data_IF_661865631440
#
_entry.id   IF_661865631440
#
_cell.length_a   1.000
_cell.length_b   1.000
_cell.length_c   1.000
_cell.angle_alpha   90.00
_cell.angle_beta   90.00
_cell.angle_gamma   90.00
#
_symmetry.space_group_name_H-M   'P 1'
#
loop_
_entity.id
_entity.type
_entity.pdbx_description
1 polymer ?
#
# COMPACT_ATOMS: atom_id res chain seq x y z
N UNK A 1 50.69 18.73 77.82
CA UNK A 1 51.39 19.20 76.71
C UNK A 1 50.90 18.11 75.41
N UNK A 2 50.06 18.72 74.78
CA UNK A 2 49.46 19.20 73.23
C UNK A 2 50.52 18.50 72.39
N UNK A 3 49.98 18.04 71.83
CA UNK A 3 48.55 18.49 70.29
C UNK A 3 47.30 17.46 69.54
N UNK A 4 46.67 17.99 69.44
CA UNK A 4 45.57 17.60 68.66
C UNK A 4 45.75 18.56 67.59
N UNK A 5 45.18 19.15 66.03
CA UNK A 5 44.68 18.10 65.22
C UNK A 5 45.51 18.45 63.97
N UNK A 6 44.96 17.21 62.74
CA UNK A 6 45.32 17.08 61.39
C UNK A 6 44.16 16.11 60.43
N UNK A 7 42.33 17.03 60.64
CA UNK A 7 41.94 16.76 60.08
C UNK A 7 41.99 17.41 58.09
N UNK A 8 42.42 16.41 57.39
CA UNK A 8 42.47 16.62 55.90
C UNK A 8 40.82 16.10 55.66
N UNK A 9 40.17 17.19 55.47
CA UNK A 9 38.78 17.45 54.74
C UNK A 9 38.93 17.48 52.75
N UNK A 10 39.56 16.15 52.38
CA UNK A 10 39.27 16.36 51.04
C UNK A 10 37.73 16.42 50.89
N UNK A 11 37.19 17.97 50.74
CA UNK A 11 35.89 17.91 49.96
C UNK A 11 36.39 18.21 48.66
N UNK A 12 35.95 16.86 47.93
CA UNK A 12 35.73 16.32 46.49
C UNK A 12 34.41 17.71 46.65
N UNK A 13 34.02 18.58 45.94
CA UNK A 13 33.57 19.27 45.55
C UNK A 13 32.59 18.37 44.58
N UNK A 14 31.90 17.84 44.28
CA UNK A 14 30.93 17.60 43.07
C UNK A 14 30.31 19.04 42.52
N UNK A 15 31.08 19.51 41.68
CA UNK A 15 30.34 20.34 41.07
C UNK A 15 28.72 19.88 40.59
N UNK A 16 28.13 20.59 41.13
CA UNK A 16 26.62 20.83 39.95
C UNK A 16 27.75 21.97 39.11
N UNK A 17 28.29 21.27 38.22
CA UNK A 17 28.38 21.65 36.71
C UNK A 17 26.97 21.73 36.11
N UNK A 18 26.32 23.15 35.61
CA UNK A 18 25.09 23.40 35.60
C UNK A 18 25.35 22.98 34.23
N UNK A 19 25.13 21.99 33.04
CA UNK A 19 25.27 21.69 31.54
C UNK A 19 25.44 23.46 30.77
N UNK A 20 26.63 23.07 30.29
CA UNK A 20 26.69 24.40 29.48
C UNK A 20 25.39 24.48 28.62
N UNK A 21 25.65 25.45 27.51
CA UNK A 21 24.40 25.42 26.79
C UNK A 21 24.65 24.85 25.47
N UNK A 22 25.73 24.39 25.14
CA UNK A 22 26.19 23.88 24.00
C UNK A 22 26.05 22.26 24.27
N UNK A 23 26.17 21.75 25.39
CA UNK A 23 25.64 20.17 25.95
C UNK A 23 24.14 20.43 26.01
N UNK A 24 23.37 21.10 26.15
CA UNK A 24 22.05 21.23 26.12
C UNK A 24 21.54 20.98 24.78
N UNK A 25 22.11 22.13 24.03
CA UNK A 25 21.78 22.17 22.50
C UNK A 25 22.06 20.38 21.33
N UNK A 26 23.01 20.19 22.33
CA UNK A 26 23.86 18.86 21.86
C UNK A 26 22.73 17.84 21.97
N UNK A 27 22.38 17.52 23.63
CA UNK A 27 21.06 16.76 23.57
C UNK A 27 19.93 16.64 22.93
N UNK A 28 19.68 18.02 23.25
CA UNK A 28 18.30 18.51 22.02
C UNK A 28 18.38 17.92 20.46
N UNK A 29 19.29 18.05 19.98
CA UNK A 29 19.66 17.76 18.85
C UNK A 29 19.47 16.52 18.36
N UNK A 30 20.03 15.33 19.73
CA UNK A 30 20.03 13.88 19.24
C UNK A 30 18.44 13.48 19.86
N UNK A 31 17.59 14.05 20.57
CA UNK A 31 16.54 13.71 20.96
C UNK A 31 15.42 13.81 19.52
N UNK A 32 15.70 14.94 19.09
CA UNK A 32 15.11 14.90 17.93
C UNK A 32 15.27 14.30 16.83
N UNK A 33 16.90 13.84 16.84
CA UNK A 33 17.12 12.64 15.80
C UNK A 33 16.89 11.40 15.93
N UNK A 34 16.65 11.14 17.31
CA UNK A 34 16.23 9.88 17.81
C UNK A 34 14.86 9.97 17.86
N UNK A 35 14.29 10.57 17.44
CA UNK A 35 12.33 10.95 16.91
C UNK A 35 12.51 10.68 15.63
N UNK A 36 12.90 11.42 14.93
CA UNK A 36 12.55 11.24 13.82
C UNK A 36 13.01 9.62 12.98
N UNK A 37 14.34 8.86 13.87
CA UNK A 37 14.28 7.47 13.08
C UNK A 37 13.49 7.16 13.63
N UNK A 38 12.72 7.14 15.06
CA UNK A 38 11.74 6.52 15.43
C UNK A 38 10.14 6.58 14.79
N UNK A 39 10.02 8.01 14.33
CA UNK A 39 8.54 8.04 13.33
C UNK A 39 8.89 7.45 12.18
N UNK A 40 10.19 7.45 11.38
CA UNK A 40 10.00 6.60 10.26
C UNK A 40 10.14 4.84 10.29
N UNK A 41 10.97 4.87 11.34
CA UNK A 41 10.42 3.19 12.25
C UNK A 41 9.46 2.44 12.19
N UNK A 42 8.24 3.79 12.87
CA UNK A 42 7.05 3.28 12.99
C UNK A 42 6.42 3.05 11.33
N UNK A 43 6.35 4.56 10.44
CA UNK A 43 5.90 4.36 9.68
C UNK A 43 6.38 3.29 8.55
N UNK A 44 7.80 2.81 8.40
CA UNK A 44 7.95 1.72 8.14
C UNK A 44 6.94 0.63 8.48
N UNK A 45 7.04 0.17 9.97
CA UNK A 45 6.25 -0.63 10.46
C UNK A 45 4.91 -0.78 9.92
N UNK A 46 4.05 0.20 10.31
CA UNK A 46 2.66 0.57 9.64
C UNK A 46 2.34 -0.19 8.14
N UNK A 47 3.60 0.50 7.45
CA UNK A 47 3.58 0.32 5.94
C UNK A 47 3.65 -1.14 5.59
N UNK A 48 4.80 -1.76 6.29
CA UNK A 48 5.07 -3.29 6.13
C UNK A 48 3.77 -4.20 6.67
N UNK A 49 3.17 -3.69 7.46
CA UNK A 49 2.06 -4.18 8.33
C UNK A 49 1.14 -4.05 7.18
N UNK A 50 0.96 -3.05 6.68
CA UNK A 50 -0.29 -3.05 5.75
C UNK A 50 -0.10 -3.77 4.10
N UNK A 51 1.09 -3.83 3.88
CA UNK A 51 1.49 -4.51 3.01
C UNK A 51 1.24 -6.13 2.82
N UNK A 52 1.72 -6.13 4.22
CA UNK A 52 1.49 -7.92 4.28
C UNK A 52 -0.25 -8.44 4.72
N UNK A 53 -0.83 -6.99 5.04
CA UNK A 53 -2.14 -7.48 5.40
C UNK A 53 -3.11 -7.35 3.67
N UNK A 54 -2.62 -6.44 2.81
CA UNK A 54 -3.07 -6.23 1.56
C UNK A 54 -2.45 -7.49 0.90
N UNK A 55 -1.30 -8.14 0.80
CA UNK A 55 -0.49 -8.96 0.22
C UNK A 55 -1.86 -10.43 0.62
N UNK A 56 -1.89 -10.61 1.67
CA UNK A 56 -2.81 -12.05 2.32
C UNK A 56 -4.16 -11.74 1.64
N UNK A 57 -4.69 -10.44 1.78
CA UNK A 57 -5.92 -10.03 1.14
C UNK A 57 -6.38 -10.36 -0.55
N UNK A 58 -5.08 -9.87 -1.39
CA UNK A 58 -4.83 -9.89 -2.31
C UNK A 58 -4.55 -11.43 -3.02
N UNK A 59 -3.74 -12.51 -2.53
CA UNK A 59 -3.21 -13.82 -2.24
C UNK A 59 -4.88 -14.29 -2.46
N UNK A 60 -5.73 -14.48 -0.60
CA UNK A 60 -7.18 -15.16 -0.37
C UNK A 60 -7.77 -15.21 -1.53
N UNK A 61 -8.00 -13.52 -2.31
CA UNK A 61 -9.09 -13.26 -3.67
C UNK A 61 -8.66 -13.86 -4.58
N UNK A 62 -7.30 -14.06 -5.30
CA UNK A 62 -6.46 -14.73 -6.21
C UNK A 62 -6.44 -16.66 -6.24
N UNK A 63 -6.43 -16.74 -4.97
CA UNK A 63 -6.87 -17.86 -4.75
C UNK A 63 -8.50 -18.23 -4.82
N UNK A 64 -9.39 -17.35 -4.11
CA UNK A 64 -10.59 -17.73 -4.39
C UNK A 64 -10.82 -17.19 -5.99
N UNK A 65 -10.55 -17.03 -6.27
CA UNK A 65 -10.59 -16.91 -7.88
C UNK A 65 -10.27 -17.94 -8.77
N UNK A 66 -9.40 -18.79 -8.37
CA UNK A 66 -8.63 -20.11 -9.09
C UNK A 66 -10.18 -20.96 -8.26
N UNK A 67 -10.26 -21.10 -7.48
CA UNK A 67 -11.08 -21.72 -6.56
C UNK A 67 -12.34 -21.99 -7.51
N UNK A 68 -13.03 -21.00 -7.59
CA UNK A 68 -14.37 -20.43 -7.88
C UNK A 68 -14.26 -20.49 -9.32
N UNK A 69 -13.33 -20.47 -10.56
CA UNK A 69 -12.93 -20.74 -11.76
C UNK A 69 -13.09 -22.47 -11.86
N UNK A 70 -12.40 -23.29 -10.70
CA UNK A 70 -12.77 -24.78 -11.09
C UNK A 70 -13.53 -25.20 -10.52
N UNK A 71 -14.78 -24.54 -9.56
CA UNK A 71 -15.91 -25.07 -9.21
C UNK A 71 -16.94 -24.82 -10.30
N UNK A 72 -17.06 -23.76 -11.49
CA UNK A 72 -17.49 -23.48 -12.77
C UNK A 72 -17.56 -24.57 -13.79
N UNK A 73 -15.68 -24.70 -13.84
CA UNK A 73 -15.33 -26.08 -14.63
C UNK A 73 -16.25 -27.15 -14.34
N UNK A 74 -15.97 -27.83 -13.01
CA UNK A 74 -16.86 -29.12 -12.70
C UNK A 74 -18.22 -29.29 -13.10
N UNK A 75 -18.98 -28.12 -12.49
CA UNK A 75 -20.38 -27.71 -13.02
C UNK A 75 -20.43 -27.97 -14.10
N UNK A 76 -19.73 -26.97 -14.99
CA UNK A 76 -20.05 -27.31 -16.69
C UNK A 76 -19.84 -28.70 -17.03
N UNK A 77 -19.03 -29.31 -16.72
CA UNK A 77 -18.46 -30.90 -17.12
C UNK A 77 -20.02 -31.89 -16.34
N UNK A 78 -20.24 -31.44 -14.42
CA UNK A 78 -21.21 -32.43 -14.10
C UNK A 78 -22.56 -32.01 -15.32
N UNK A 79 -23.12 -30.83 -15.59
CA UNK A 79 -23.93 -30.08 -16.26
C UNK A 79 -24.04 -30.84 -17.85
N UNK A 80 -22.75 -31.09 -18.51
CA UNK A 80 -22.86 -31.68 -20.03
C UNK A 80 -23.32 -32.90 -19.49
N UNK A 81 -22.71 -33.87 -18.79
CA UNK A 81 -22.69 -35.27 -18.33
C UNK A 81 -24.15 -35.64 -17.63
N UNK A 82 -24.46 -34.64 -17.07
CA UNK A 82 -26.28 -35.17 -16.47
C UNK A 82 -27.15 -34.49 -17.18
N UNK A 83 -27.13 -33.80 -18.56
CA UNK A 83 -27.96 -33.52 -19.56
C UNK A 83 -27.73 -34.56 -20.60
N UNK A 84 -26.45 -35.20 -20.83
CA UNK A 84 -26.14 -36.18 -21.90
C UNK A 84 -26.99 -37.71 -21.64
N UNK A 85 -27.14 -37.83 -20.49
CA UNK A 85 -27.62 -39.03 -20.05
C UNK A 85 -29.60 -38.78 -20.73
N UNK A 86 -29.99 -37.51 -20.73
CA UNK A 86 -31.56 -37.39 -20.56
C UNK A 86 -31.83 -37.01 -22.04
N UNK A 87 -30.59 -35.80 -23.58
CA UNK A 87 -30.63 -35.56 -24.53
C UNK A 87 -29.90 -35.74 -25.27
N UNK A 88 -29.04 -36.98 -25.23
CA UNK A 88 -27.52 -37.51 -25.83
C UNK A 88 -26.11 -36.06 -25.89
N UNK A 89 -25.21 -36.73 -25.53
CA UNK A 89 -24.14 -36.11 -25.25
C UNK A 89 -24.08 -34.77 -26.35
N UNK A 90 -24.11 -34.98 -27.26
CA UNK A 90 -24.24 -33.51 -28.38
C UNK A 90 -25.07 -32.54 -27.96
N UNK A 91 -26.02 -33.24 -28.14
CA UNK A 91 -27.13 -32.02 -27.83
C UNK A 91 -26.97 -30.95 -26.19
N UNK A 92 -26.45 -31.93 -25.11
CA UNK A 92 -25.89 -31.05 -24.08
C UNK A 92 -24.60 -30.50 -24.16
N UNK A 93 -23.94 -30.90 -25.30
CA UNK A 93 -22.81 -29.89 -25.37
C UNK A 93 -23.52 -28.20 -25.68
N UNK A 94 -24.14 -28.49 -26.38
CA UNK A 94 -24.97 -27.12 -27.46
C UNK A 94 -25.44 -26.51 -26.63
N UNK A 95 -26.08 -26.87 -25.20
CA UNK A 95 -27.05 -26.52 -24.10
C UNK A 95 -25.91 -25.96 -23.44
N UNK A 96 -24.83 -25.96 -22.28
CA UNK A 96 -24.31 -25.97 -21.86
C UNK A 96 -23.06 -24.79 -22.91
N UNK A 97 -22.99 -24.98 -23.99
CA UNK A 97 -22.04 -23.77 -25.22
C UNK A 97 -23.15 -22.39 -24.64
N UNK A 98 -24.63 -22.72 -25.07
CA UNK A 98 -25.50 -21.74 -24.97
C UNK A 98 -25.67 -20.65 -23.82
N UNK A 99 -25.64 -21.76 -22.98
CA UNK A 99 -25.40 -20.64 -21.15
C UNK A 99 -24.37 -19.75 -21.40
N UNK A 100 -22.77 -20.69 -21.17
CA UNK A 100 -21.79 -20.31 -21.39
C UNK A 100 -21.82 -18.63 -22.04
N UNK A 101 -22.14 -19.13 -23.28
CA UNK A 101 -22.62 -18.16 -24.25
C UNK A 101 -23.12 -16.25 -23.73
N UNK A 102 -24.72 -16.69 -22.96
CA UNK A 102 -25.31 -15.85 -22.65
C UNK A 102 -24.50 -15.72 -20.99
N UNK A 103 -23.93 -15.89 -20.60
CA UNK A 103 -22.86 -15.53 -19.52
C UNK A 103 -21.90 -14.62 -19.79
N UNK A 104 -21.16 -15.27 -20.90
CA UNK A 104 -20.08 -14.15 -21.59
C UNK A 104 -20.62 -12.73 -22.52
N UNK A 105 -21.93 -13.08 -22.76
CA UNK A 105 -22.54 -11.65 -23.77
C UNK A 105 -22.69 -10.81 -22.30
N UNK A 106 -23.39 -11.18 -21.24
CA UNK A 106 -24.16 -10.25 -19.80
C UNK A 106 -22.37 -9.59 -19.52
N UNK A 107 -21.79 -10.52 -18.91
CA UNK A 107 -20.28 -10.21 -18.48
C UNK A 107 -19.96 -8.87 -19.33
N UNK A 108 -19.69 -9.57 -21.29
CA UNK A 108 -18.98 -8.10 -21.61
C UNK A 108 -19.99 -7.00 -21.83
N UNK A 109 -20.84 -6.84 -22.01
CA UNK A 109 -21.83 -5.54 -22.01
C UNK A 109 -21.76 -5.04 -20.86
N UNK A 110 -21.76 -5.57 -19.58
CA UNK A 110 -21.26 -4.72 -17.71
C UNK A 110 -20.12 -4.38 -17.89
N UNK A 111 -18.88 -5.40 -17.81
CA UNK A 111 -17.74 -4.94 -18.22
C UNK A 111 -17.40 -3.55 -19.16
N UNK A 112 -18.15 -3.64 -20.60
CA UNK A 112 -18.10 -2.49 -21.44
C UNK A 112 -18.83 -0.99 -20.62
N UNK A 113 -19.75 -1.95 -19.83
CA UNK A 113 -21.00 -0.64 -19.49
C UNK A 113 -20.04 0.25 -18.18
N UNK A 114 -19.23 -0.39 -17.49
CA UNK A 114 -18.45 -0.17 -16.25
C UNK A 114 -17.40 0.96 -17.09
N UNK A 115 -16.33 0.29 -17.75
CA UNK A 115 -14.88 0.90 -18.50
C UNK A 115 -15.68 2.21 -19.13
N UNK A 116 -16.79 2.08 -19.94
CA UNK A 116 -17.35 3.49 -20.58
C UNK A 116 -17.65 4.39 -19.36
N UNK A 117 -18.44 4.45 -18.12
CA UNK A 117 -18.61 5.15 -17.17
C UNK A 117 -17.72 5.27 -15.82
N UNK A 118 -16.75 4.68 -16.49
CA UNK A 118 -15.20 5.31 -16.33
C UNK A 118 -14.89 6.29 -16.83
N UNK A 119 -15.76 7.67 -17.25
CA UNK A 119 -14.85 8.85 -17.90
C UNK A 119 -13.90 8.81 -17.69
N UNK A 120 -12.74 8.81 -18.06
CA UNK A 120 -11.17 8.66 -18.20
C UNK A 120 -11.07 9.69 -17.87
N UNK A 121 -10.70 10.18 -16.55
CA UNK A 121 -10.03 11.47 -15.68
C UNK A 121 -9.93 12.82 -17.05
N UNK A 122 -10.94 13.32 -17.25
CA UNK A 122 -10.48 14.14 -18.41
C UNK A 122 -9.59 15.54 -18.01
N UNK A 123 -10.05 15.18 -16.23
CA UNK A 123 -9.27 16.73 -15.87
C UNK A 123 -7.49 16.26 -15.52
N UNK A 124 -7.02 15.30 -15.51
CA UNK A 124 -5.62 15.00 -15.31
C UNK A 124 -5.04 14.90 -16.63
N UNK A 125 -5.58 14.78 -17.62
CA UNK A 125 -4.73 14.88 -19.12
C UNK A 125 -5.30 16.54 -19.43
N UNK A 126 -6.48 17.13 -19.43
CA UNK A 126 -6.44 18.26 -19.37
C UNK A 126 -5.10 19.71 -18.98
N UNK A 127 -5.40 18.91 -17.23
CA UNK A 127 -4.12 19.65 -16.70
C UNK A 127 -2.77 19.01 -16.89
N UNK A 128 -2.35 18.02 -17.07
CA UNK A 128 -1.23 17.64 -17.88
C UNK A 128 -0.66 19.01 -19.07
N UNK A 129 -1.76 18.81 -20.39
CA UNK A 129 -1.44 19.44 -21.18
C UNK A 129 -1.54 20.91 -20.64
N UNK A 130 -1.95 21.58 -19.77
CA UNK A 130 -2.12 23.24 -19.65
C UNK A 130 -0.55 23.52 -19.04
N UNK A 131 0.30 22.86 -18.55
CA UNK A 131 1.68 22.99 -18.07
C UNK A 131 2.71 22.35 -19.11
N UNK A 132 3.01 23.13 -20.41
CA UNK A 132 3.89 23.56 -21.26
C UNK A 132 4.20 24.95 -20.78
N UNK A 133 3.68 25.72 -20.97
CA UNK A 133 3.30 27.25 -21.15
C UNK A 133 4.22 28.07 -19.43
N UNK A 134 4.09 27.15 -18.45
CA UNK A 134 4.97 27.42 -17.07
C UNK A 134 6.50 27.58 -17.19
N UNK A 135 6.88 26.52 -18.13
CA UNK A 135 7.86 25.77 -18.16
C UNK A 135 9.03 26.32 -19.23
N UNK A 136 8.49 27.43 -19.89
CA UNK A 136 8.89 28.05 -21.25
C UNK A 136 9.55 29.41 -20.66
N UNK A 137 10.59 29.73 -20.04
CA UNK A 137 10.73 30.46 -19.17
C UNK A 137 10.62 31.62 -19.38
N UNK A 138 10.30 33.09 -18.72
CA UNK A 138 10.73 34.61 -18.82
C UNK A 138 12.18 34.52 -19.23
N UNK A 139 13.01 34.25 -19.86
CA UNK A 139 14.07 34.74 -20.58
C UNK A 139 13.54 35.78 -21.65
N UNK A 140 14.47 36.80 -22.04
CA UNK A 140 14.02 37.92 -23.13
C UNK A 140 12.90 38.91 -22.98
N UNK A 141 13.47 39.39 -21.68
CA UNK A 141 12.90 41.10 -21.58
C UNK A 141 13.55 41.90 -20.69
N UNK A 142 14.71 42.37 -21.40
CA UNK A 142 15.56 43.38 -20.98
C UNK A 142 16.50 43.31 -21.52
N UNK A 143 16.66 43.81 -22.78
CA UNK A 143 17.18 45.20 -23.74
C UNK A 143 16.13 46.23 -24.12
#
# INVERSE_FOLDING_TARGET
MSSTPGVGTGTGSNGHEQPSLGELLGRISEDVSTLMRQEVALAKAELSESATRAGKGAGMLTGAGVAGHMVLVFLSISLWWGLGHLIDLGWSALVVAVIWGAVAAVLALKGRAEITEIKGAPRTMETAKKIPDALQGHEERNR
#
